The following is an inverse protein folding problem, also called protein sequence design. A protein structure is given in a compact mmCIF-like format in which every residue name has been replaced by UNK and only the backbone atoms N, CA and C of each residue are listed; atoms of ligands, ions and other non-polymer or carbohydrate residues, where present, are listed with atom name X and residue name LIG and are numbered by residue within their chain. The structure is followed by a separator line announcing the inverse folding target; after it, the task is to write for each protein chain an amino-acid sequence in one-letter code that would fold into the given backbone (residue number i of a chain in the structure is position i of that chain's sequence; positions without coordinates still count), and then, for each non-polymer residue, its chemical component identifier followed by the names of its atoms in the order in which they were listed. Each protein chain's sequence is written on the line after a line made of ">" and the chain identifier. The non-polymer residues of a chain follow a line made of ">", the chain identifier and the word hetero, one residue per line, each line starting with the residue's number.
data_IF_334610449721
#
_entry.id   IF_334610449721
#
_cell.length_a   1.000
_cell.length_b   1.000
_cell.length_c   1.000
_cell.angle_alpha   90.00
_cell.angle_beta   90.00
_cell.angle_gamma   90.00
#
_symmetry.space_group_name_H-M   'P 1'
#
loop_
_entity.id
_entity.type
_entity.pdbx_description
1 polymer ?
#
# COMPACT_ATOMS: atom_id res chain seq x y z
N UNK A 1 -20.17 -5.67 11.74
CA UNK A 1 -18.35 -6.40 11.67
C UNK A 1 -17.66 -5.57 10.37
N UNK A 2 -16.70 -4.90 11.37
CA UNK A 2 -15.91 -4.27 10.41
C UNK A 2 -14.54 -5.13 9.62
N UNK A 3 -14.77 -5.60 8.71
CA UNK A 3 -13.73 -6.17 7.88
C UNK A 3 -12.77 -5.23 7.67
N UNK A 4 -12.04 -4.90 8.71
CA UNK A 4 -10.22 -4.73 8.18
C UNK A 4 -9.84 -5.48 7.51
N UNK A 5 -9.95 -5.43 5.66
CA UNK A 5 -9.39 -5.97 5.08
C UNK A 5 -7.88 -6.30 5.24
N UNK A 6 -7.07 -7.24 5.19
CA UNK A 6 -5.85 -7.33 5.46
C UNK A 6 -5.12 -7.37 4.01
N UNK A 7 -4.02 -7.77 3.82
CA UNK A 7 -3.14 -8.26 3.17
C UNK A 7 -2.12 -8.26 3.27
N UNK A 8 -0.79 -8.95 3.04
CA UNK A 8 0.49 -8.94 3.23
C UNK A 8 1.24 -8.75 1.95
N UNK A 9 2.08 -7.65 2.35
CA UNK A 9 3.68 -7.48 1.49
C UNK A 9 3.89 -8.70 0.88
N UNK A 10 5.42 -8.99 -0.44
CA UNK A 10 6.26 -10.24 -0.62
C UNK A 10 7.01 -10.46 0.79
N UNK A 11 7.10 -9.71 1.79
CA UNK A 11 7.86 -10.66 2.83
C UNK A 11 7.25 -10.92 3.81
N UNK A 12 5.39 -10.94 3.63
CA UNK A 12 4.98 -11.42 5.06
C UNK A 12 4.29 -10.51 5.65
N UNK A 13 4.62 -9.32 5.30
CA UNK A 13 4.62 -8.21 6.72
C UNK A 13 2.89 -7.30 6.44
N UNK A 14 2.22 -7.13 7.47
CA UNK A 14 0.60 -6.92 7.36
C UNK A 14 0.67 -5.52 5.87
N UNK A 15 -0.24 -5.48 5.55
CA UNK A 15 -0.47 -4.57 4.54
C UNK A 15 -2.42 -3.73 5.03
N UNK A 16 -2.61 -3.09 5.58
CA UNK A 16 -3.93 -2.57 6.24
C UNK A 16 -3.89 -1.48 5.88
N UNK A 17 -5.16 -0.68 6.39
CA UNK A 17 -5.55 0.87 6.02
C UNK A 17 -4.31 1.37 7.34
N UNK A 18 -3.57 2.37 6.98
CA UNK A 18 -2.73 2.99 7.93
C UNK A 18 -1.38 2.98 7.73
N UNK A 19 -1.14 1.54 7.29
CA UNK A 19 0.06 0.90 7.45
C UNK A 19 1.12 1.76 6.25
N UNK A 20 2.13 2.27 6.83
CA UNK A 20 3.07 3.00 5.85
C UNK A 20 3.58 2.26 5.13
N UNK A 21 4.08 2.77 3.71
CA UNK A 21 4.54 1.99 2.94
C UNK A 21 5.63 2.82 1.80
N UNK A 22 6.41 1.89 1.49
CA UNK A 22 7.12 2.48 0.52
C UNK A 22 6.83 1.46 -0.57
N UNK A 23 6.93 2.36 -1.69
CA UNK A 23 6.25 1.80 -3.16
C UNK A 23 8.15 0.94 -4.46
N UNK A 24 7.85 0.20 -4.36
CA UNK A 24 9.55 -0.30 -5.14
C UNK A 24 8.98 -0.11 -6.17
N UNK A 25 7.68 -0.12 -7.19
CA UNK A 25 7.93 -0.09 -8.43
C UNK A 25 7.80 0.96 -9.13
N UNK A 26 8.28 2.29 -8.54
CA UNK A 26 8.52 3.75 -8.84
C UNK A 26 9.67 4.02 -7.90
N UNK A 27 10.28 5.23 -9.35
CA UNK A 27 11.40 5.86 -9.41
C UNK A 27 11.62 6.28 -7.96
N UNK A 28 13.30 6.33 -7.39
CA UNK A 28 12.62 6.97 -6.19
C UNK A 28 11.90 6.31 -4.99
N UNK A 29 11.52 5.43 -5.12
CA UNK A 29 10.66 4.43 -3.66
C UNK A 29 10.07 5.39 -3.02
N UNK A 30 8.53 5.88 -3.73
CA UNK A 30 7.88 7.03 -2.73
C UNK A 30 7.40 6.10 -1.54
N UNK A 31 7.68 7.28 -0.55
CA UNK A 31 6.45 6.52 0.67
C UNK A 31 5.08 7.34 1.04
N UNK A 32 4.31 6.26 1.68
CA UNK A 32 2.77 6.55 1.86
C UNK A 32 2.32 5.80 2.28
N UNK A 33 0.75 5.96 2.89
CA UNK A 33 0.52 5.33 3.68
C UNK A 33 -1.28 4.61 2.93
N UNK A 34 -1.74 3.23 3.37
CA UNK A 34 -2.56 2.59 3.00
C UNK A 34 -3.32 3.01 2.86
N UNK A 35 -4.53 3.63 2.07
CA UNK A 35 -6.03 4.29 2.70
C UNK A 35 -6.91 3.60 2.40
N UNK A 36 -6.82 2.04 1.33
CA UNK A 36 -8.08 0.94 0.93
C UNK A 36 -6.79 -0.25 0.67
N UNK A 37 -7.54 -1.43 1.10
CA UNK A 37 -6.53 -2.47 0.85
C UNK A 37 -8.30 -3.49 -0.27
N UNK A 38 -7.54 -3.77 -1.18
CA UNK A 38 -8.50 -4.38 -2.61
C UNK A 38 -7.60 -5.81 -2.57
N UNK A 39 -8.13 -7.29 -1.46
CA UNK A 39 -7.20 -8.44 -1.38
C UNK A 39 -8.02 -9.38 -2.12
N UNK A 40 -8.81 -9.38 -2.68
CA UNK A 40 -9.47 -9.66 -3.30
C UNK A 40 -9.11 -9.40 -5.34
N UNK A 41 -8.70 -8.48 -5.47
CA UNK A 41 -8.07 -7.71 -6.47
C UNK A 41 -6.76 -7.86 -6.99
N UNK A 42 -5.66 -8.21 -5.48
CA UNK A 42 -4.17 -8.05 -5.07
C UNK A 42 -3.67 -7.20 -4.74
N UNK A 43 -4.36 -5.97 -4.56
CA UNK A 43 -4.21 -4.43 -4.74
C UNK A 43 -4.67 -3.44 -3.15
N UNK A 44 -3.52 -2.61 -3.50
CA UNK A 44 -3.82 -1.58 -2.55
C UNK A 44 -3.51 0.07 -2.81
N UNK A 45 -4.33 0.84 -2.51
CA UNK A 45 -4.46 1.84 -2.56
C UNK A 45 -3.59 2.99 -1.42
N UNK A 46 -2.48 3.32 -2.21
CA UNK A 46 -1.43 4.35 -1.38
C UNK A 46 -1.62 5.59 -1.53
N UNK A 47 -2.51 6.91 -0.65
CA UNK A 47 -1.72 8.05 -0.35
C UNK A 47 -0.48 8.24 -0.12
N UNK A 48 0.26 8.64 -1.34
CA UNK A 48 1.91 9.11 -1.41
C UNK A 48 1.52 10.61 -0.75
N UNK A 49 2.64 10.93 -0.25
CA UNK A 49 2.99 12.20 0.45
C UNK A 49 3.73 13.34 -0.33
N UNK A 50 4.56 12.28 -0.92
CA UNK A 50 5.30 13.69 -1.26
C UNK A 50 5.40 12.72 -3.18
N UNK A 51 5.67 13.68 -4.09
CA UNK A 51 6.25 14.94 -4.29
C UNK A 51 4.69 16.33 -3.78
N UNK A 52 3.63 15.39 -4.45
CA UNK A 52 2.07 15.86 -3.78
C UNK A 52 1.03 14.27 -3.27
N UNK A 53 0.54 15.21 -2.95
CA UNK A 53 -0.69 14.52 -2.15
C UNK A 53 -1.49 13.59 -3.30
N UNK A 54 -1.22 12.73 -3.49
CA UNK A 54 -1.91 11.80 -4.57
C UNK A 54 -2.25 10.67 -3.94
N UNK A 55 -3.46 9.96 -4.23
CA UNK A 55 -4.11 8.62 -4.03
C UNK A 55 -3.59 7.37 -5.37
N UNK A 56 -3.10 6.66 -5.45
CA UNK A 56 -2.68 5.45 -6.34
C UNK A 56 -2.66 3.93 -5.97
N UNK A 57 -2.90 3.64 -6.72
CA UNK A 57 -3.75 1.92 -6.56
C UNK A 57 -2.02 1.27 -7.56
N UNK A 58 -1.92 0.23 -6.66
CA UNK A 58 -0.53 -0.50 -6.58
C UNK A 58 -0.78 -2.03 -6.18
N UNK A 59 -0.08 -3.03 -7.12
CA UNK A 59 -0.14 -4.14 -6.64
C UNK A 59 0.90 -4.38 -5.28
N UNK A 60 0.31 -5.23 -4.53
CA UNK A 60 0.41 -5.53 -2.92
C UNK A 60 1.66 -6.42 -3.64
N UNK A 61 2.87 -6.38 -4.52
CA UNK A 61 3.80 -7.66 -4.67
C UNK A 61 4.95 -5.56 -5.01
N UNK A 62 4.38 -4.83 -5.39
CA UNK A 62 4.89 -3.40 -5.53
C UNK A 62 4.96 -2.56 -4.74
N UNK A 63 4.48 -3.18 -3.14
CA UNK A 63 4.27 -2.25 -2.40
C UNK A 63 5.22 -3.14 -0.98
N UNK A 64 6.32 -2.77 -0.38
CA UNK A 64 6.59 -2.86 1.17
C UNK A 64 6.09 -2.00 2.24
N UNK A 65 5.69 -2.80 3.51
CA UNK A 65 5.66 -2.22 4.63
C UNK A 65 6.83 -1.74 5.15
N UNK A 66 6.99 -0.55 6.11
CA UNK A 66 7.76 -0.17 6.75
C UNK A 66 7.72 -0.48 7.90
#
# INVERSE_FOLDING_TARGET
>A
MVVREQSTDRHGRPLAVGTRVRVVAEQGQPEGSVVRVLSEYGAVTVLLEKPAKAERMYPINEVEAL
#
